data_IF_657203086237
#
_entry.id   IF_657203086237
#
_cell.length_a   1.000
_cell.length_b   1.000
_cell.length_c   1.000
_cell.angle_alpha   90.00
_cell.angle_beta   90.00
_cell.angle_gamma   90.00
#
_symmetry.space_group_name_H-M   'P 1'
#
loop_
_entity.id
_entity.type
_entity.pdbx_description
1 polymer ?
#
# COMPACT_ATOMS: atom_id res chain seq x y z
N UNK A 1 29.71 9.05 0.45
CA UNK A 1 30.55 10.66 1.58
C UNK A 1 31.69 9.46 2.45
N UNK A 2 30.99 8.19 2.48
CA UNK A 2 32.19 7.69 2.98
C UNK A 2 33.53 7.33 2.55
N UNK A 3 33.50 7.40 0.85
CA UNK A 3 34.67 7.27 0.20
C UNK A 3 35.35 8.59 0.25
N UNK A 4 35.25 9.85 1.12
CA UNK A 4 35.70 11.32 0.55
C UNK A 4 35.65 12.17 -0.02
N UNK A 5 34.81 12.06 -1.22
CA UNK A 5 34.50 12.27 -2.27
C UNK A 5 33.85 13.58 -1.70
N UNK A 6 32.85 13.91 -0.87
CA UNK A 6 32.22 14.76 -0.66
C UNK A 6 32.42 16.48 -0.09
N UNK A 7 34.36 16.01 0.17
CA UNK A 7 34.64 17.21 0.92
C UNK A 7 35.87 17.83 -0.19
N UNK A 8 35.72 17.45 -1.71
CA UNK A 8 36.40 17.92 -2.65
C UNK A 8 35.44 18.67 -3.05
N UNK A 9 34.15 19.03 -3.07
CA UNK A 9 32.40 20.07 -3.21
C UNK A 9 32.77 20.75 -2.74
N UNK A 10 32.16 21.63 -3.74
CA UNK A 10 32.48 23.27 -3.18
C UNK A 10 31.22 23.16 -2.02
N UNK A 11 31.78 24.69 -0.95
CA UNK A 11 30.80 24.74 0.21
C UNK A 11 29.37 24.75 -0.07
N UNK A 12 29.01 25.12 -1.15
CA UNK A 12 27.53 25.66 -2.09
C UNK A 12 26.73 23.96 -2.42
N UNK A 13 27.35 23.34 -3.32
CA UNK A 13 26.79 22.03 -3.44
C UNK A 13 26.86 21.32 -2.13
N UNK A 14 28.21 21.56 -1.60
CA UNK A 14 28.00 20.29 -0.15
C UNK A 14 26.91 20.72 0.67
N UNK A 15 26.21 22.04 1.04
CA UNK A 15 25.08 22.29 1.76
C UNK A 15 23.89 21.92 1.18
N UNK A 16 23.92 22.48 -0.45
CA UNK A 16 22.40 22.12 -1.38
C UNK A 16 22.77 20.33 -1.13
N UNK A 17 23.23 19.21 -1.40
CA UNK A 17 23.63 17.68 -0.98
C UNK A 17 22.93 17.45 0.67
N UNK A 18 23.32 18.28 1.20
CA UNK A 18 23.41 17.69 3.11
C UNK A 18 21.53 18.38 2.82
N UNK A 19 21.09 19.02 2.48
CA UNK A 19 20.16 19.69 2.67
C UNK A 19 18.85 18.42 1.84
N UNK A 20 19.04 17.80 0.89
CA UNK A 20 18.80 17.21 0.08
C UNK A 20 18.77 15.91 0.65
N UNK A 21 19.70 15.55 1.24
CA UNK A 21 19.87 14.25 1.56
C UNK A 21 18.92 14.03 3.17
N UNK A 22 19.24 14.94 3.90
CA UNK A 22 18.06 15.57 4.98
C UNK A 22 17.03 15.51 4.97
N UNK A 23 16.47 15.52 3.55
CA UNK A 23 14.61 15.76 3.18
C UNK A 23 14.53 13.89 2.67
N UNK A 24 15.28 13.53 1.73
CA UNK A 24 15.15 11.81 1.82
C UNK A 24 15.18 11.26 3.05
N UNK A 25 15.82 11.55 3.85
CA UNK A 25 16.07 10.20 5.26
C UNK A 25 15.17 10.92 5.99
N UNK A 26 14.63 11.87 6.00
CA UNK A 26 13.02 12.18 7.00
C UNK A 26 11.94 11.57 6.14
N UNK A 27 11.97 11.33 4.97
CA UNK A 27 10.51 11.08 3.86
C UNK A 27 11.03 9.86 3.75
N UNK A 28 12.06 8.64 3.62
CA UNK A 28 12.10 8.07 3.22
C UNK A 28 13.12 7.09 4.11
N UNK A 29 14.01 7.43 4.99
CA UNK A 29 14.48 6.96 5.94
C UNK A 29 13.99 5.49 6.77
N UNK A 30 12.55 5.72 7.40
CA UNK A 30 11.85 4.21 7.37
C UNK A 30 11.77 3.36 6.43
N UNK A 31 11.72 3.28 5.05
CA UNK A 31 11.39 2.46 4.16
C UNK A 31 12.72 2.06 3.73
N UNK A 32 14.18 2.60 4.31
CA UNK A 32 15.66 2.32 3.40
C UNK A 32 15.79 0.77 3.38
N UNK A 33 15.48 0.10 4.55
CA UNK A 33 16.10 -1.40 4.52
C UNK A 33 15.19 -1.96 4.14
N UNK A 34 14.21 -1.97 3.33
CA UNK A 34 13.19 -3.23 2.54
C UNK A 34 13.81 -3.31 1.13
N UNK A 35 14.20 -4.61 0.93
CA UNK A 35 14.43 -5.01 -0.20
C UNK A 35 13.47 -5.20 -1.32
N UNK A 36 12.30 -5.49 -0.30
CA UNK A 36 11.06 -6.35 -1.29
C UNK A 36 9.97 -5.95 -0.88
N UNK A 37 8.90 -5.80 -1.32
CA UNK A 37 7.47 -5.33 -1.04
C UNK A 37 6.69 -6.18 0.20
N UNK A 38 6.34 -5.08 1.13
CA UNK A 38 6.07 -5.78 2.23
C UNK A 38 4.99 -6.88 2.25
N UNK A 39 4.87 -7.40 3.49
CA UNK A 39 4.01 -8.95 3.12
C UNK A 39 2.83 -8.74 3.82
N UNK A 40 2.17 -7.63 4.96
CA UNK A 40 0.89 -7.35 5.78
C UNK A 40 1.45 -5.90 5.48
N UNK A 41 0.72 -4.97 5.68
CA UNK A 41 0.63 -3.37 6.43
C UNK A 41 -0.13 -3.39 7.56
N UNK A 42 0.66 -2.38 8.52
CA UNK A 42 -0.75 -1.98 9.62
C UNK A 42 -0.67 -0.71 9.65
N UNK A 43 -1.71 0.08 9.64
CA UNK A 43 -2.16 0.77 9.77
C UNK A 43 -2.66 1.78 10.64
N UNK A 44 -2.54 3.08 11.19
CA UNK A 44 -3.22 3.82 12.21
C UNK A 44 -3.45 5.42 11.47
N UNK A 45 -4.78 5.50 11.64
CA UNK A 45 -5.97 6.50 11.06
C UNK A 45 -5.90 6.16 9.48
N UNK A 46 -6.87 5.38 9.49
CA UNK A 46 -7.36 5.03 8.36
C UNK A 46 -7.68 6.03 7.39
N UNK A 47 -8.35 7.12 8.52
CA UNK A 47 -8.95 8.09 7.25
C UNK A 47 -7.73 8.93 6.91
N UNK A 48 -7.12 9.56 7.26
CA UNK A 48 -5.60 9.84 7.01
C UNK A 48 -4.41 9.40 6.05
N UNK A 49 -4.57 7.81 6.23
CA UNK A 49 -3.95 6.81 5.27
C UNK A 49 -4.42 6.52 4.32
N UNK A 50 -5.63 6.58 3.59
CA UNK A 50 -6.12 6.11 2.52
C UNK A 50 -5.39 5.76 1.54
N UNK A 51 -4.55 6.70 1.36
CA UNK A 51 -4.18 6.12 -0.07
C UNK A 51 -3.27 5.49 -0.02
N UNK A 52 -2.54 4.58 1.46
CA UNK A 52 -2.01 3.47 1.26
C UNK A 52 -2.69 2.27 1.59
N UNK A 53 -3.80 2.55 2.33
CA UNK A 53 -4.72 1.45 1.98
C UNK A 53 -4.97 1.24 0.83
N UNK A 54 -5.23 2.36 0.00
CA UNK A 54 -5.65 2.16 -1.98
C UNK A 54 -4.66 1.39 -2.34
N UNK A 55 -3.45 1.60 -2.42
CA UNK A 55 -2.34 1.07 -2.67
C UNK A 55 -1.60 -0.22 -2.38
N UNK A 56 -2.09 -0.90 -0.96
CA UNK A 56 -2.12 -1.75 -0.43
C UNK A 56 -3.16 -3.04 -1.18
N UNK A 57 -4.45 -2.25 -1.15
CA UNK A 57 -5.42 -3.14 -1.72
C UNK A 57 -5.41 -3.55 -3.28
N UNK A 58 -4.33 -2.57 -3.71
CA UNK A 58 -3.93 -2.63 -5.34
C UNK A 58 -2.99 -3.54 -5.40
N UNK A 59 -1.87 -3.43 -4.82
CA UNK A 59 -0.73 -4.89 -4.90
C UNK A 59 -1.35 -6.04 -3.78
N UNK A 60 -2.33 -6.25 -3.83
CA UNK A 60 -3.03 -7.21 -2.98
C UNK A 60 -1.87 -7.56 -1.74
N UNK A 61 -2.12 -6.86 -0.83
CA UNK A 61 -0.90 -6.42 0.41
C UNK A 61 -2.12 -6.75 1.40
N UNK A 62 -2.48 -7.55 2.33
CA UNK A 62 -3.19 -7.62 3.45
C UNK A 62 -2.88 -6.46 4.44
N UNK A 63 -4.29 -5.64 4.65
CA UNK A 63 -4.18 -4.82 5.53
C UNK A 63 -4.83 -5.22 7.14
N UNK A 64 -3.79 -4.69 7.87
CA UNK A 64 -4.38 -4.53 9.29
C UNK A 64 -4.46 -3.37 9.59
N UNK A 65 -5.67 -2.70 10.52
CA UNK A 65 -5.91 -1.21 10.70
C UNK A 65 -6.86 -0.90 11.88
N UNK A 66 -6.28 -0.01 12.72
CA UNK A 66 -7.01 0.96 13.75
C UNK A 66 -8.27 1.17 12.90
N UNK A 67 -9.19 1.41 13.69
CA UNK A 67 -10.60 1.54 12.88
C UNK A 67 -11.42 2.50 14.25
N UNK A 68 -11.15 3.85 14.25
CA UNK A 68 -12.30 4.72 15.14
C UNK A 68 -14.04 4.95 14.26
N UNK A 69 -14.60 5.11 15.09
CA UNK A 69 -15.44 5.86 14.83
C UNK A 69 -16.11 6.69 13.67
N UNK A 70 -15.35 7.23 12.92
CA UNK A 70 -14.92 8.27 11.73
C UNK A 70 -14.40 7.58 10.37
N UNK A 71 -13.76 6.05 10.61
CA UNK A 71 -13.57 5.88 9.40
C UNK A 71 -14.19 3.99 8.99
N UNK A 72 -14.28 4.36 7.36
CA UNK A 72 -14.97 3.13 7.09
C UNK A 72 -14.24 1.52 6.84
N UNK A 73 -14.48 0.60 7.64
CA UNK A 73 -14.28 -0.78 7.80
C UNK A 73 -13.87 -1.82 6.47
N UNK A 74 -14.51 -1.22 5.49
CA UNK A 74 -14.43 -1.95 4.28
C UNK A 74 -13.62 -2.22 3.35
N UNK A 75 -12.69 -1.20 3.36
CA UNK A 75 -11.74 -1.90 2.38
C UNK A 75 -10.66 -2.45 2.96
N UNK A 76 -10.58 -2.94 4.65
CA UNK A 76 -9.52 -3.51 5.64
C UNK A 76 -9.57 -4.95 5.90
N UNK A 77 -8.58 -5.47 6.10
CA UNK A 77 -8.64 -6.95 6.06
C UNK A 77 -8.85 -7.66 7.53
N UNK A 78 -8.40 -6.61 8.22
CA UNK A 78 -8.29 -6.89 9.71
C UNK A 78 -8.42 -5.60 10.35
N UNK A 79 -9.82 -5.73 11.22
CA UNK A 79 -10.01 -4.76 11.81
C UNK A 79 -9.80 -4.45 12.95
N UNK A 80 -9.48 -3.33 13.42
CA UNK A 80 -9.25 -3.60 15.36
C UNK A 80 -9.22 -2.11 15.46
N UNK A 81 -11.05 -2.40 16.01
CA UNK A 81 -12.08 -1.14 16.75
C UNK A 81 -11.42 -0.65 17.91
N UNK A 82 -10.38 0.48 17.89
CA UNK A 82 -10.07 1.36 18.40
C UNK A 82 -9.66 3.00 18.59
N UNK A 83 -9.91 3.49 19.67
CA UNK A 83 -9.35 5.12 19.61
C UNK A 83 -8.10 5.13 18.80
N UNK A 84 -8.08 5.93 17.84
CA UNK A 84 -6.52 5.98 17.04
C UNK A 84 -5.93 7.74 16.82
N UNK A 85 -7.33 8.17 17.67
CA UNK A 85 -6.63 9.87 17.70
C UNK A 85 -5.42 10.39 19.22
N UNK A 86 -5.68 8.88 20.49
CA UNK A 86 -5.03 8.93 21.28
C UNK A 86 -4.14 8.04 21.40
N UNK A 87 -2.85 8.98 21.54
CA UNK A 87 -1.40 8.42 21.97
C UNK A 87 -1.42 7.22 22.72
N UNK A 88 -1.76 7.63 24.00
CA UNK A 88 -1.95 6.06 25.45
C UNK A 88 -2.70 5.10 24.49
N UNK A 89 -3.25 5.67 23.42
CA UNK A 89 -4.41 3.93 22.76
C UNK A 89 -3.74 3.89 21.92
N UNK A 90 -2.64 4.19 21.04
CA UNK A 90 -2.01 3.82 19.70
C UNK A 90 -0.38 3.40 19.88
N UNK A 91 -0.33 3.81 21.78
CA UNK A 91 0.77 2.87 22.13
C UNK A 91 1.08 1.46 22.97
N UNK A 92 -0.48 1.82 23.38
CA UNK A 92 -1.13 0.46 23.69
C UNK A 92 -1.19 -1.13 22.81
N UNK A 93 -2.03 -0.23 22.28
CA UNK A 93 -2.06 -1.28 20.44
C UNK A 93 -0.94 -1.64 20.34
N UNK A 94 0.24 -0.45 19.72
CA UNK A 94 1.54 -1.00 19.39
C UNK A 94 2.43 -1.83 19.80
N UNK A 95 2.19 -1.51 21.58
CA UNK A 95 3.27 -2.51 22.29
C UNK A 95 2.52 -4.11 22.07
N UNK A 96 1.53 -4.23 22.32
CA UNK A 96 0.72 -5.87 22.15
C UNK A 96 1.24 -6.38 20.87
N UNK A 97 1.11 -5.29 19.72
CA UNK A 97 1.24 -6.16 18.53
C UNK A 97 2.63 -6.09 18.31
N UNK A 98 3.93 -5.55 18.57
CA UNK A 98 5.26 -5.46 18.63
C UNK A 98 5.81 -6.76 19.27
N UNK A 99 4.97 -6.96 20.54
CA UNK A 99 5.22 -8.04 21.07
C UNK A 99 4.68 -9.42 20.75
N UNK A 100 3.54 -9.56 19.90
CA UNK A 100 3.10 -10.14 19.20
C UNK A 100 4.00 -10.74 17.81
N UNK A 101 4.51 -9.99 17.84
CA UNK A 101 5.41 -9.90 16.20
C UNK A 101 7.01 -10.76 15.78
N UNK A 102 7.36 -10.13 17.68
CA UNK A 102 8.37 -10.67 18.38
C UNK A 102 8.58 -11.91 18.89
N UNK A 103 7.19 -12.27 19.22
CA UNK A 103 7.09 -14.04 19.45
C UNK A 103 6.95 -14.56 18.60
N UNK A 104 6.43 -14.32 17.70
CA UNK A 104 6.32 -15.27 16.06
C UNK A 104 7.27 -15.26 15.47
N UNK A 105 8.02 -13.87 15.36
CA UNK A 105 9.63 -13.85 14.75
C UNK A 105 10.61 -14.95 15.45
N UNK A 106 10.68 -15.12 17.12
CA UNK A 106 11.56 -16.13 17.61
C UNK A 106 11.07 -17.58 17.74
N UNK A 107 9.68 -18.10 17.59
CA UNK A 107 9.26 -18.96 17.59
C UNK A 107 9.60 -19.62 15.92
N UNK A 108 9.89 -19.00 14.68
CA UNK A 108 10.22 -19.12 13.39
C UNK A 108 11.72 -19.43 13.67
N UNK A 109 12.20 -18.83 14.71
CA UNK A 109 13.38 -18.86 14.65
C UNK A 109 14.40 -20.46 15.28
N UNK A 110 13.34 -20.49 16.38
CA UNK A 110 13.46 -21.77 17.11
C UNK A 110 12.92 -23.17 16.24
N UNK A 111 12.30 -22.58 15.27
CA UNK A 111 11.75 -24.41 14.20
C UNK A 111 12.73 -24.24 13.11
N UNK A 112 13.22 -22.89 12.93
CA UNK A 112 14.23 -23.36 11.73
C UNK A 112 15.43 -24.54 12.08
N UNK A 113 15.62 -24.34 13.50
CA UNK A 113 16.96 -24.58 14.64
C UNK A 113 16.30 -25.99 14.86
N UNK A 114 15.14 -26.58 15.12
CA UNK A 114 14.73 -27.54 15.29
C UNK A 114 14.74 -28.98 14.05
N UNK A 115 14.45 -27.85 12.42
CA UNK A 115 14.36 -28.61 11.75
C UNK A 115 15.96 -28.93 10.91
N UNK A 116 16.87 -28.01 11.65
CA UNK A 116 18.11 -28.34 10.92
C UNK A 116 18.96 -29.82 11.02
N UNK A 117 18.50 -30.34 12.00
CA UNK A 117 19.19 -31.30 12.64
C UNK A 117 18.44 -32.54 12.04
N UNK A 118 17.73 -32.92 11.30
CA UNK A 118 16.63 -33.28 10.13
C UNK A 118 16.75 -34.24 9.22
N UNK A 119 17.81 -32.95 8.69
CA UNK A 119 17.69 -33.21 7.17
C UNK A 119 18.52 -33.67 6.20
N UNK A 120 19.69 -34.25 7.24
CA UNK A 120 20.77 -35.15 6.74
C UNK A 120 20.65 -36.25 6.75
N UNK A 121 19.58 -36.81 6.68
CA UNK A 121 19.18 -38.32 6.10
C UNK A 121 17.84 -38.61 5.54
N UNK A 122 17.89 -38.11 4.43
CA UNK A 122 16.90 -38.67 3.41
C UNK A 122 16.57 -37.28 1.75
N UNK A 123 17.74 -37.71 1.13
CA UNK A 123 17.27 -36.70 -0.42
C UNK A 123 17.72 -38.35 -1.42
N UNK A 124 16.77 -38.62 -1.81
CA UNK A 124 16.19 -39.30 -3.21
C UNK A 124 14.74 -38.37 -4.00
N UNK A 125 14.84 -38.17 -5.56
CA UNK A 125 14.21 -37.13 -5.67
C UNK A 125 12.92 -38.01 -6.49
N UNK A 126 11.77 -37.70 -6.09
CA UNK A 126 10.79 -37.12 -7.17
C UNK A 126 9.97 -36.53 -7.15
N UNK A 127 9.66 -36.19 -8.99
CA UNK A 127 8.95 -34.53 -8.97
C UNK A 127 7.67 -34.73 -9.46
N UNK A 128 7.14 -33.37 -9.40
CA UNK A 128 5.71 -33.52 -10.26
C UNK A 128 4.38 -33.38 -9.63
N UNK A 129 3.83 -32.75 -8.80
CA UNK A 129 2.86 -32.47 -9.56
C UNK A 129 1.88 -30.92 -9.30
N UNK A 130 2.18 -30.03 -10.19
CA UNK A 130 0.86 -28.98 -10.08
C UNK A 130 -0.56 -29.15 -10.05
N UNK A 131 -0.38 -28.86 -8.79
CA UNK A 131 -2.08 -28.51 -8.25
C UNK A 131 -2.63 -27.18 -8.87
N UNK A 132 -3.52 -27.32 -10.27
CA UNK A 132 -4.41 -26.40 -10.66
C UNK A 132 -5.16 -26.21 -9.34
N UNK A 133 -6.06 -25.26 -9.27
CA UNK A 133 -7.51 -24.82 -8.90
C UNK A 133 -8.31 -24.32 -9.51
N UNK A 134 -9.10 -25.60 -9.35
CA UNK A 134 -10.25 -25.83 -10.30
C UNK A 134 -11.55 -25.07 -9.53
N UNK A 135 -12.20 -23.81 -9.76
CA UNK A 135 -13.40 -23.76 -8.93
C UNK A 135 -14.04 -22.38 -10.28
N UNK A 136 -14.32 -23.16 -11.12
CA UNK A 136 -15.19 -21.72 -11.94
C UNK A 136 -16.35 -22.41 -11.98
N UNK A 137 -17.31 -21.43 -11.18
CA UNK A 137 -19.01 -21.84 -11.11
C UNK A 137 -19.01 -20.31 -11.32
N UNK A 138 -19.07 -19.63 -12.64
CA UNK A 138 -20.67 -19.78 -13.52
C UNK A 138 -22.12 -19.13 -12.75
N UNK A 139 -21.93 -18.14 -13.28
CA UNK A 139 -22.97 -17.60 -13.19
C UNK A 139 -23.14 -16.55 -14.98
N UNK A 140 -23.58 -17.03 -15.61
CA UNK A 140 -24.60 -16.84 -17.29
C UNK A 140 -25.06 -15.54 -16.84
N UNK A 141 -25.03 -14.18 -16.75
CA UNK A 141 -25.76 -13.60 -18.23
C UNK A 141 -27.21 -13.80 -18.39
N UNK A 142 -27.59 -12.58 -17.67
CA UNK A 142 -28.93 -11.97 -18.69
C UNK A 142 -28.84 -10.67 -18.83
N UNK A 143 -28.85 -10.12 -20.13
CA UNK A 143 -29.53 -8.88 -20.71
C UNK A 143 -29.55 -9.54 -22.28
N UNK A 144 -30.40 -8.80 -22.88
CA UNK A 144 -31.00 -7.52 -23.21
C UNK A 144 -32.61 -7.48 -23.43
N UNK A 145 -33.21 -6.34 -23.46
CA UNK A 145 -34.33 -6.08 -24.30
C UNK A 145 -34.73 -4.60 -24.00
N UNK A 146 -34.39 -3.94 -25.22
CA UNK A 146 -35.22 -2.54 -25.81
C UNK A 146 -35.87 -3.06 -26.78
N UNK A 147 -37.08 -2.17 -27.37
CA UNK A 147 -36.59 -0.74 -28.11
C UNK A 147 -37.59 0.18 -27.64
N UNK A 148 -37.59 1.15 -28.05
CA UNK A 148 -38.42 2.30 -28.59
C UNK A 148 -39.85 2.91 -28.31
N UNK A 149 -40.60 4.05 -28.17
CA UNK A 149 -40.45 5.20 -29.18
C UNK A 149 -40.73 6.28 -28.37
N UNK A 150 -39.99 7.51 -29.04
CA UNK A 150 -40.49 8.93 -29.34
C UNK A 150 -41.72 9.90 -28.50
N UNK A 151 -41.59 11.07 -28.62
CA UNK A 151 -41.17 12.34 -29.21
C UNK A 151 -41.15 13.73 -28.54
N UNK A 152 -40.59 14.48 -29.08
CA UNK A 152 -40.54 15.67 -28.93
C UNK A 152 -39.82 16.57 -29.75
N UNK A 153 -39.62 17.48 -30.41
CA UNK A 153 -38.82 17.96 -31.48
C UNK A 153 -38.54 19.23 -31.11
N UNK A 154 -37.30 19.58 -31.98
CA UNK A 154 -36.50 20.17 -32.80
C UNK A 154 -37.19 22.17 -32.90
N UNK A 155 -36.30 23.22 -33.30
CA UNK A 155 -35.11 23.42 -32.98
C UNK A 155 -35.21 25.36 -33.30
N UNK A 156 -34.19 25.19 -33.08
CA UNK A 156 -34.05 27.15 -33.47
C UNK A 156 -32.22 27.11 -33.40
N UNK A 157 -31.50 27.35 -34.17
CA UNK A 157 -30.22 26.99 -34.40
C UNK A 157 -30.00 28.72 -34.59
N UNK A 158 -28.76 29.55 -34.24
CA UNK A 158 -28.09 30.17 -35.19
C UNK A 158 -26.43 30.58 -34.63
N UNK A 159 -25.24 30.61 -34.61
CA UNK A 159 -23.92 31.25 -34.96
C UNK A 159 -23.82 32.18 -34.16
N UNK A 160 -22.76 32.12 -33.78
CA UNK A 160 -21.13 32.85 -34.20
C UNK A 160 -20.09 32.83 -33.12
N UNK A 161 -19.03 32.53 -33.22
CA UNK A 161 -17.65 33.01 -32.32
C UNK A 161 -16.72 33.03 -34.12
N UNK A 162 -15.84 34.32 -33.77
CA UNK A 162 -14.78 34.16 -32.93
C UNK A 162 -14.41 35.72 -32.98
N UNK A 163 -13.38 35.86 -31.89
CA UNK A 163 -12.67 37.01 -32.04
C UNK A 163 -12.30 38.30 -32.32
N UNK A 164 -12.01 39.39 -31.10
CA UNK A 164 -10.91 40.49 -31.79
C UNK A 164 -10.29 40.91 -30.07
N UNK A 165 -9.19 41.26 -30.13
CA UNK A 165 -8.11 42.18 -29.07
C UNK A 165 -8.19 43.65 -28.84
N UNK A 166 -7.82 43.66 -28.10
CA UNK A 166 -7.42 44.73 -27.40
C UNK A 166 -6.18 44.57 -26.23
N UNK A 167 -5.16 45.25 -26.68
CA UNK A 167 -4.08 45.73 -25.95
C UNK A 167 -4.23 47.30 -25.38
N UNK A 168 -3.70 47.50 -24.42
CA UNK A 168 -3.27 48.98 -23.80
C UNK A 168 -4.55 49.64 -23.12
N UNK A 169 -4.47 49.83 -21.98
CA UNK A 169 -3.68 51.40 -21.00
C UNK A 169 -3.07 51.01 -19.92
#
# INVERSE_FOLDING_TARGET
>A
IEDGTFDTLAKRERLQITRQRAKLEKNLGSIKDLSRLPSALFVVDVQKEMNAVKEANRLNIPVIAMVDTCCDPTPIDYVIPANDDAAKSISLIMDVVCGAIAEGLNERKLEKEKEAPEQSEDKAPAGKKLRARKNAVKVEAAAPEAPAEETAAEPAAETAAPAEETKAE
#
